data_IF_304272647555
#
_entry.id   IF_304272647555
#
_cell.length_a   1.000
_cell.length_b   1.000
_cell.length_c   1.000
_cell.angle_alpha   90.00
_cell.angle_beta   90.00
_cell.angle_gamma   90.00
#
_symmetry.space_group_name_H-M   'P 1'
#
loop_
_entity.id
_entity.type
_entity.pdbx_description
1 polymer ?
#
# COMPACT_ATOMS: atom_id res chain seq x y z
N UNK A 1 -31.36 -27.42 6.59
CA UNK A 1 -30.63 -28.85 6.47
C UNK A 1 -30.42 -28.64 7.89
N UNK A 2 -28.83 -27.97 7.68
CA UNK A 2 -28.07 -27.95 9.27
C UNK A 2 -28.75 -27.52 10.25
N UNK A 3 -29.75 -27.22 10.80
CA UNK A 3 -30.42 -26.48 11.82
C UNK A 3 -31.13 -28.33 12.22
N UNK A 4 -31.56 -29.23 11.60
CA UNK A 4 -32.20 -30.33 11.33
C UNK A 4 -31.25 -31.39 12.35
N UNK A 5 -29.95 -31.05 12.40
CA UNK A 5 -28.76 -32.14 12.88
C UNK A 5 -29.03 -32.11 14.51
N UNK A 6 -29.44 -32.97 15.12
CA UNK A 6 -29.39 -33.01 16.49
C UNK A 6 -28.12 -33.16 17.19
N UNK A 7 -27.21 -33.87 16.80
CA UNK A 7 -26.20 -34.67 17.25
C UNK A 7 -25.03 -33.34 17.32
N UNK A 8 -24.63 -32.54 18.06
CA UNK A 8 -23.61 -31.77 18.12
C UNK A 8 -22.39 -32.13 17.74
N UNK A 9 -21.52 -33.48 17.96
CA UNK A 9 -20.34 -33.89 17.47
C UNK A 9 -20.65 -34.12 15.82
N UNK A 10 -21.50 -34.18 15.05
CA UNK A 10 -21.55 -34.71 14.12
C UNK A 10 -21.45 -32.86 13.04
N UNK A 11 -22.39 -32.53 13.74
CA UNK A 11 -22.46 -31.19 13.41
C UNK A 11 -21.15 -30.14 13.12
N UNK A 12 -20.19 -30.74 14.43
CA UNK A 12 -19.04 -30.10 14.37
C UNK A 12 -18.22 -30.71 13.01
N UNK A 13 -18.39 -32.02 12.94
CA UNK A 13 -16.90 -32.48 11.93
C UNK A 13 -17.74 -32.23 10.83
N UNK A 14 -19.07 -31.99 10.68
CA UNK A 14 -19.30 -31.18 8.81
C UNK A 14 -19.11 -30.04 8.99
N UNK A 15 -19.06 -28.64 9.65
CA UNK A 15 -18.56 -27.80 9.61
C UNK A 15 -17.15 -27.56 9.49
N UNK A 16 -16.31 -28.39 10.36
CA UNK A 16 -14.75 -28.05 10.10
C UNK A 16 -14.36 -28.79 8.43
N UNK A 17 -15.22 -29.69 8.40
CA UNK A 17 -15.10 -30.05 6.38
C UNK A 17 -15.34 -28.40 5.57
N UNK A 18 -16.19 -27.30 6.33
CA UNK A 18 -16.09 -26.52 5.16
C UNK A 18 -15.16 -25.70 5.56
N UNK A 19 -14.81 -24.65 4.08
CA UNK A 19 -14.14 -23.17 4.20
C UNK A 19 -14.44 -22.64 5.34
N UNK A 20 -13.50 -22.46 5.98
CA UNK A 20 -13.72 -21.16 6.71
C UNK A 20 -14.76 -19.81 6.33
N UNK A 21 -14.54 -19.53 5.22
CA UNK A 21 -15.90 -18.76 4.18
C UNK A 21 -16.75 -19.06 4.25
N UNK A 22 -17.31 -20.39 4.57
CA UNK A 22 -18.80 -21.03 3.88
C UNK A 22 -19.37 -21.62 5.91
N UNK A 23 -18.59 -21.52 6.41
CA UNK A 23 -18.58 -21.69 7.97
C UNK A 23 -18.85 -20.45 8.22
N UNK A 24 -18.35 -19.32 7.99
CA UNK A 24 -19.04 -17.82 8.23
C UNK A 24 -20.22 -17.47 7.73
N UNK A 25 -20.29 -17.29 6.40
CA UNK A 25 -21.49 -17.74 6.15
C UNK A 25 -23.02 -18.31 6.54
N UNK A 26 -22.71 -19.65 7.02
CA UNK A 26 -23.37 -20.22 7.02
C UNK A 26 -24.52 -19.83 8.70
N UNK A 27 -23.18 -19.31 9.87
CA UNK A 27 -23.18 -19.31 11.03
C UNK A 27 -23.78 -17.91 11.33
N UNK A 28 -22.85 -16.90 10.36
CA UNK A 28 -23.49 -15.51 10.78
C UNK A 28 -24.77 -15.16 11.08
N UNK A 29 -25.58 -15.76 10.26
CA UNK A 29 -27.28 -15.11 10.14
C UNK A 29 -27.95 -16.69 10.68
N UNK A 30 -27.38 -17.43 11.42
CA UNK A 30 -28.30 -18.22 11.87
C UNK A 30 -28.05 -18.61 13.27
N UNK A 31 -28.89 -17.82 14.29
CA UNK A 31 -28.93 -18.11 16.01
C UNK A 31 -29.38 -19.21 16.64
N UNK A 32 -30.61 -20.25 15.66
CA UNK A 32 -29.72 -21.44 16.12
C UNK A 32 -28.85 -22.69 15.74
N UNK A 33 -27.94 -22.50 15.04
CA UNK A 33 -26.77 -23.02 14.50
C UNK A 33 -25.37 -22.35 15.71
N UNK A 34 -25.75 -21.22 15.87
CA UNK A 34 -24.88 -21.03 16.93
C UNK A 34 -24.89 -21.24 18.10
N UNK A 35 -26.17 -21.06 18.76
CA UNK A 35 -26.21 -21.67 20.23
C UNK A 35 -26.42 -23.30 19.98
N UNK A 36 -26.51 -24.32 18.98
CA UNK A 36 -26.63 -25.50 19.08
C UNK A 36 -24.74 -25.70 18.93
N UNK A 37 -23.85 -24.82 18.34
CA UNK A 37 -22.94 -25.33 18.43
C UNK A 37 -21.49 -24.40 19.57
N UNK A 38 -22.08 -23.77 20.48
CA UNK A 38 -21.87 -22.88 21.55
C UNK A 38 -20.71 -22.00 21.25
N UNK A 39 -20.93 -21.36 20.53
CA UNK A 39 -20.18 -20.19 19.43
C UNK A 39 -21.16 -18.75 20.47
N UNK A 40 -19.50 -18.57 20.86
CA UNK A 40 -19.49 -17.26 21.77
C UNK A 40 -19.34 -15.98 20.57
N UNK A 41 -19.30 -14.62 20.94
CA UNK A 41 -19.19 -13.62 19.98
C UNK A 41 -17.43 -13.99 19.85
N UNK A 42 -16.91 -14.29 20.68
CA UNK A 42 -15.60 -14.47 20.86
C UNK A 42 -15.10 -15.39 19.59
N UNK A 43 -15.71 -16.36 19.81
CA UNK A 43 -15.20 -17.88 18.72
C UNK A 43 -15.42 -17.50 17.20
N UNK A 44 -16.48 -16.40 17.52
CA UNK A 44 -16.88 -15.55 15.73
C UNK A 44 -15.61 -14.40 15.31
N UNK A 45 -15.05 -13.41 16.43
CA UNK A 45 -14.16 -12.72 16.12
C UNK A 45 -12.76 -13.73 15.80
N UNK A 46 -12.90 -14.93 16.39
CA UNK A 46 -11.31 -15.63 15.96
C UNK A 46 -10.98 -16.20 14.24
N UNK A 47 -12.17 -15.76 13.73
CA UNK A 47 -12.27 -15.95 12.21
C UNK A 47 -12.02 -14.45 11.36
N UNK A 48 -12.39 -13.66 12.06
CA UNK A 48 -12.47 -12.28 11.13
C UNK A 48 -11.26 -11.11 11.66
N UNK A 49 -10.60 -11.57 12.77
CA UNK A 49 -9.51 -10.29 12.86
C UNK A 49 -8.74 -10.29 11.78
N UNK A 50 -7.88 -9.34 12.05
CA UNK A 50 -6.71 -8.73 11.22
C UNK A 50 -5.75 -9.18 12.80
N UNK A 51 -4.24 -10.10 12.58
CA UNK A 51 -3.63 -9.81 13.47
C UNK A 51 -2.29 -9.75 12.83
N UNK A 52 -1.63 -8.79 13.93
CA UNK A 52 -0.51 -8.17 13.72
C UNK A 52 0.33 -8.16 14.43
N UNK A 53 1.62 -8.84 14.59
CA UNK A 53 3.03 -9.31 15.25
C UNK A 53 4.04 -7.67 14.86
N UNK A 54 4.26 -7.15 15.92
CA UNK A 54 5.10 -5.97 15.99
C UNK A 54 6.54 -6.16 16.70
N UNK A 55 7.61 -6.29 15.55
CA UNK A 55 9.10 -6.68 16.73
C UNK A 55 9.31 -4.55 16.53
N UNK A 56 9.35 -4.43 17.70
CA UNK A 56 9.64 -2.77 17.98
C UNK A 56 11.67 -3.04 17.81
N UNK A 57 12.30 -1.70 17.24
CA UNK A 57 13.57 -1.68 17.63
C UNK A 57 14.11 -1.81 18.97
N UNK A 58 15.65 -1.34 19.03
CA UNK A 58 16.12 -1.90 20.95
C UNK A 58 15.89 -1.00 21.27
N UNK A 59 15.73 -1.35 22.81
CA UNK A 59 15.30 -0.32 23.97
C UNK A 59 16.58 0.93 23.61
N UNK A 60 17.63 0.53 23.59
CA UNK A 60 18.73 1.93 23.59
C UNK A 60 18.15 2.95 22.75
N UNK A 61 17.62 2.49 22.01
CA UNK A 61 17.28 3.42 20.37
C UNK A 61 15.77 3.95 20.90
N UNK A 62 14.85 3.62 21.96
CA UNK A 62 14.16 4.40 21.90
C UNK A 62 14.13 6.23 22.35
N UNK A 63 13.24 6.59 21.86
CA UNK A 63 12.94 8.04 22.36
C UNK A 63 13.07 8.43 23.94
N UNK A 64 13.65 9.31 24.79
CA UNK A 64 13.68 9.66 26.08
C UNK A 64 12.33 9.81 26.56
N UNK A 65 11.40 10.88 25.33
CA UNK A 65 9.75 11.04 25.65
C UNK A 65 9.08 9.33 24.98
N UNK A 66 8.52 9.06 26.23
CA UNK A 66 8.01 7.81 25.94
C UNK A 66 6.72 7.89 24.47
N UNK A 67 6.03 9.06 24.86
CA UNK A 67 4.94 9.61 23.48
C UNK A 67 5.37 9.43 22.44
N UNK A 68 6.85 9.72 21.78
CA UNK A 68 7.02 9.60 20.71
C UNK A 68 8.12 8.25 20.08
N UNK A 69 7.29 7.00 20.78
CA UNK A 69 7.73 5.82 20.67
C UNK A 69 6.74 5.26 20.24
N UNK A 70 5.45 5.78 19.78
CA UNK A 70 4.02 5.29 19.79
C UNK A 70 4.64 3.85 18.33
N UNK A 71 3.62 2.58 18.31
CA UNK A 71 4.06 1.73 17.66
C UNK A 71 2.28 1.32 16.80
N UNK A 72 1.39 1.89 16.97
CA UNK A 72 0.23 2.34 16.47
C UNK A 72 -0.65 3.61 16.52
N UNK A 73 -1.17 3.93 15.71
CA UNK A 73 -2.57 5.03 15.76
C UNK A 73 -3.94 4.89 15.88
N UNK A 74 -3.83 4.63 17.13
CA UNK A 74 -5.46 4.49 17.59
C UNK A 74 -6.66 5.58 17.05
N UNK A 75 -7.62 5.38 16.32
CA UNK A 75 -8.88 5.78 16.14
C UNK A 75 -9.55 6.31 17.82
N UNK A 76 -10.71 7.33 17.56
CA UNK A 76 -10.86 7.98 18.57
C UNK A 76 -12.10 6.59 19.16
N UNK A 77 -12.40 5.49 18.16
CA UNK A 77 -13.04 4.39 19.23
C UNK A 77 -11.99 3.49 18.95
N UNK A 78 -11.65 3.17 20.43
CA UNK A 78 -10.63 2.24 20.48
C UNK A 78 -10.97 0.71 20.93
N UNK A 79 -12.69 0.48 20.45
CA UNK A 79 -13.06 -1.21 21.44
C UNK A 79 -12.95 -2.06 20.25
N UNK A 80 -12.39 -1.51 19.17
CA UNK A 80 -12.45 -2.62 18.19
C UNK A 80 -10.82 -3.20 17.73
N UNK A 81 -9.95 -2.84 19.22
CA UNK A 81 -8.28 -2.99 18.75
C UNK A 81 -7.69 -3.58 19.97
N UNK A 82 -7.35 -4.44 20.12
CA UNK A 82 -7.00 -5.42 20.83
C UNK A 82 -5.20 -5.44 21.06
N UNK A 83 -4.80 -4.77 21.86
CA UNK A 83 -3.44 -4.98 22.30
C UNK A 83 -2.63 -5.84 23.58
N UNK A 84 -1.47 -6.65 23.05
CA UNK A 84 -1.06 -7.53 24.13
C UNK A 84 0.73 -6.93 23.79
N UNK A 85 1.55 -7.42 24.91
CA UNK A 85 2.86 -7.40 25.09
C UNK A 85 3.24 -9.01 25.37
N UNK A 86 4.41 -9.54 24.85
CA UNK A 86 5.41 -10.48 25.01
C UNK A 86 4.28 -11.50 25.06
N UNK A 87 3.64 -11.36 24.51
CA UNK A 87 2.43 -12.94 24.82
C UNK A 87 1.51 -13.09 25.70
N UNK A 88 1.57 -11.82 26.08
CA UNK A 88 0.51 -11.42 27.40
C UNK A 88 -1.24 -11.86 27.11
N UNK A 89 -1.67 -12.60 28.33
CA UNK A 89 -3.15 -12.87 28.01
C UNK A 89 -3.93 -11.36 28.71
N UNK A 90 -3.28 -10.94 29.10
CA UNK A 90 -3.42 -9.12 29.80
C UNK A 90 -4.10 -8.22 28.57
N UNK A 91 -4.67 -7.58 27.99
CA UNK A 91 -4.82 -6.86 27.21
C UNK A 91 -4.09 -5.47 27.32
N UNK A 92 -3.45 -4.88 26.91
CA UNK A 92 -2.84 -3.29 27.01
C UNK A 92 -3.83 -2.00 26.58
N UNK A 93 -4.14 -1.42 27.51
CA UNK A 93 -4.33 -0.06 26.46
C UNK A 93 -3.65 1.24 26.06
N UNK A 94 -2.33 0.69 26.02
CA UNK A 94 -1.22 1.27 25.89
C UNK A 94 -0.92 1.67 24.60
N UNK A 95 -0.70 2.35 23.58
CA UNK A 95 -0.15 2.64 22.02
C UNK A 95 1.35 2.93 21.92
N UNK A 96 1.96 2.91 23.03
CA UNK A 96 3.62 3.36 22.91
C UNK A 96 4.56 2.53 24.07
N UNK A 97 5.78 2.61 23.39
CA UNK A 97 6.57 1.81 24.48
C UNK A 97 7.26 2.80 25.64
N UNK A 98 7.08 2.09 26.60
CA UNK A 98 7.87 3.54 28.00
C UNK A 98 9.51 2.83 27.79
N UNK A 99 10.49 3.70 27.83
CA UNK A 99 11.78 3.77 27.92
C UNK A 99 12.27 2.84 29.18
N UNK A 100 13.15 2.28 29.21
CA UNK A 100 13.61 1.13 30.00
C UNK A 100 12.60 -0.04 30.18
N UNK A 101 11.50 0.14 29.11
CA UNK A 101 11.02 -1.23 29.17
C UNK A 101 10.97 -2.03 28.36
N UNK A 102 11.74 -3.09 28.49
CA UNK A 102 12.51 -4.29 27.13
C UNK A 102 10.73 -5.32 26.87
N UNK A 103 10.55 -4.77 25.34
CA UNK A 103 9.53 -5.62 24.87
C UNK A 103 10.04 -5.77 23.67
N UNK A 104 9.89 -7.57 23.30
CA UNK A 104 10.02 -8.48 22.77
C UNK A 104 9.30 -8.73 21.30
N UNK A 105 7.67 -8.42 21.41
CA UNK A 105 7.12 -8.59 20.90
C UNK A 105 5.54 -7.73 20.97
N UNK A 106 4.82 -7.00 20.04
CA UNK A 106 3.67 -6.50 20.39
C UNK A 106 2.46 -7.34 19.51
N UNK A 107 0.97 -7.94 20.13
CA UNK A 107 0.27 -8.51 19.55
C UNK A 107 -0.93 -7.06 18.97
N UNK A 108 -1.45 -7.40 17.87
CA UNK A 108 -2.37 -6.47 17.89
C UNK A 108 -3.63 -6.83 17.13
N UNK A 109 -4.55 -7.19 17.57
CA UNK A 109 -5.94 -7.90 17.34
C UNK A 109 -6.78 -6.73 16.46
N UNK A 110 -7.31 -6.16 15.65
CA UNK A 110 -8.67 -5.64 15.04
C UNK A 110 -9.71 -6.09 14.32
N UNK A 111 -10.86 -6.08 15.04
CA UNK A 111 -12.22 -6.82 14.37
C UNK A 111 -12.64 -6.25 13.21
N UNK A 112 -13.38 -6.99 12.68
CA UNK A 112 -13.83 -6.79 11.10
C UNK A 112 -15.03 -5.97 10.72
N UNK A 113 -15.34 -5.28 12.26
CA UNK A 113 -16.02 -3.99 11.79
C UNK A 113 -14.89 -2.82 11.07
N UNK A 114 -13.84 -3.12 10.80
CA UNK A 114 -12.43 -1.73 10.57
C UNK A 114 -13.00 -1.53 9.28
N UNK A 115 -13.02 -0.75 8.60
CA UNK A 115 -13.20 -0.07 6.58
C UNK A 115 -12.12 0.22 6.81
N UNK A 116 -11.16 0.70 7.24
CA UNK A 116 -9.77 1.60 7.17
C UNK A 116 -8.64 1.46 7.71
N UNK A 117 -7.44 1.26 7.36
CA UNK A 117 -6.34 0.94 7.85
C UNK A 117 -5.13 2.36 7.62
N UNK A 118 -6.29 3.28 7.29
CA UNK A 118 -5.35 4.74 7.20
C UNK A 118 -4.90 5.51 8.38
N UNK A 119 -3.33 5.86 8.17
CA UNK A 119 -2.53 6.26 9.09
C UNK A 119 -2.11 5.14 10.15
N UNK A 120 -2.68 4.03 10.24
CA UNK A 120 -2.33 2.44 11.30
C UNK A 120 -0.94 3.16 12.12
N UNK A 121 0.14 2.91 11.33
CA UNK A 121 1.25 3.24 11.67
C UNK A 121 2.26 4.47 11.37
N UNK A 122 1.28 5.45 10.69
CA UNK A 122 2.14 6.60 10.71
C UNK A 122 3.18 6.96 11.59
N UNK A 123 3.99 7.37 10.82
CA UNK A 123 5.16 8.00 11.75
C UNK A 123 5.77 6.92 13.14
N UNK A 124 5.45 5.99 13.19
CA UNK A 124 5.93 4.96 14.15
C UNK A 124 6.83 4.27 13.86
N UNK A 125 7.52 5.24 14.40
CA UNK A 125 9.21 5.34 14.48
C UNK A 125 9.96 4.00 15.31
N UNK A 126 9.35 3.58 16.20
CA UNK A 126 10.15 2.41 17.43
C UNK A 126 9.43 1.12 16.87
N UNK A 127 9.05 1.37 15.33
CA UNK A 127 8.76 -0.55 14.73
C UNK A 127 10.20 -0.68 14.31
N UNK A 128 10.51 -2.03 14.25
CA UNK A 128 11.68 -2.61 13.43
C UNK A 128 11.07 -3.72 12.49
N UNK A 129 9.98 -4.74 12.57
CA UNK A 129 9.53 -5.31 11.67
C UNK A 129 8.18 -5.25 12.27
N UNK A 130 7.17 -5.79 11.16
CA UNK A 130 5.76 -6.09 10.75
C UNK A 130 5.78 -6.99 10.08
N UNK A 131 4.83 -8.08 10.97
CA UNK A 131 4.16 -9.17 10.22
C UNK A 131 2.59 -9.15 10.40
N UNK A 132 1.89 -9.20 9.07
CA UNK A 132 0.32 -9.87 9.67
C UNK A 132 -0.04 -11.12 9.42
N UNK A 133 -0.01 -11.44 10.31
CA UNK A 133 -0.14 -13.15 10.60
C UNK A 133 -2.00 -13.69 10.32
N UNK A 134 -2.60 -13.06 10.62
CA UNK A 134 -3.79 -12.96 9.62
C UNK A 134 -4.66 -11.84 9.51
N UNK A 135 -5.15 -11.66 8.08
CA UNK A 135 -6.15 -10.64 7.47
C UNK A 135 -7.28 -11.23 6.89
N UNK A 136 -7.84 -11.37 7.30
CA UNK A 136 -9.36 -11.50 7.16
C UNK A 136 -10.13 -11.00 7.23
N UNK A 137 -10.11 -9.50 6.92
CA UNK A 137 -11.29 -8.67 6.30
C UNK A 137 -10.98 -8.20 5.53
N UNK A 138 -12.22 -8.09 4.50
CA UNK A 138 -12.53 -8.10 3.15
C UNK A 138 -13.19 -6.61 2.96
N UNK A 139 -13.06 -6.22 4.23
CA UNK A 139 -13.96 -4.56 4.20
C UNK A 139 -13.41 -3.41 3.93
N UNK A 140 -12.20 -3.50 4.23
CA UNK A 140 -11.18 -2.32 3.83
C UNK A 140 -11.37 -2.09 2.28
N UNK A 141 -11.11 -0.35 2.32
CA UNK A 141 -11.29 0.27 1.24
C UNK A 141 -10.37 1.32 1.05
N UNK A 142 -9.92 1.71 2.12
CA UNK A 142 -8.94 2.76 2.36
C UNK A 142 -7.30 2.14 3.05
N UNK A 143 -6.48 2.66 2.98
CA UNK A 143 -4.74 1.99 3.31
C UNK A 143 -3.91 2.92 3.43
N UNK A 144 -4.19 4.76 3.05
CA UNK A 144 -3.41 5.31 2.75
C UNK A 144 -2.76 5.54 3.66
N UNK A 145 -1.61 6.08 3.31
CA UNK A 145 -0.31 6.41 4.76
C UNK A 145 -0.20 5.47 5.81
N UNK A 146 -0.42 4.29 5.18
CA UNK A 146 -0.63 3.00 6.77
C UNK A 146 0.50 2.89 6.66
N UNK A 147 1.59 3.20 6.44
CA UNK A 147 2.84 2.56 7.02
C UNK A 147 4.01 4.65 6.74
N UNK A 148 3.48 5.71 6.34
CA UNK A 148 4.01 6.18 6.28
C UNK A 148 4.77 6.87 7.18
N UNK A 149 6.45 7.25 6.95
CA UNK A 149 6.79 7.94 8.35
C UNK A 149 7.52 6.66 8.96
N UNK A 150 7.36 5.49 8.66
CA UNK A 150 7.59 4.30 9.26
C UNK A 150 9.53 4.22 8.89
N UNK A 151 10.15 4.68 9.46
CA UNK A 151 11.76 5.21 9.26
C UNK A 151 12.93 4.17 9.66
N UNK A 152 12.25 3.58 10.73
CA UNK A 152 13.23 1.88 10.77
C UNK A 152 12.24 1.03 10.93
N UNK A 153 11.58 1.15 10.04
CA UNK A 153 10.68 -0.21 9.59
C UNK A 153 11.77 -1.43 8.46
N UNK A 154 12.09 -2.54 9.06
CA UNK A 154 13.40 -3.25 7.63
C UNK A 154 12.73 -4.07 7.01
N UNK A 155 11.58 -4.84 7.74
CA UNK A 155 10.74 -6.00 7.46
C UNK A 155 9.00 -6.13 7.21
N UNK A 156 8.96 -6.00 6.44
CA UNK A 156 7.38 -6.14 6.43
C UNK A 156 7.11 -7.17 5.55
N UNK A 157 6.29 -8.27 6.33
CA UNK A 157 5.45 -9.05 5.79
C UNK A 157 3.86 -8.63 5.59
N UNK A 158 3.08 -8.66 4.50
CA UNK A 158 2.35 -7.95 3.92
C UNK A 158 1.53 -10.06 3.35
N UNK A 159 2.23 -10.43 2.88
CA UNK A 159 1.48 -11.89 2.65
C UNK A 159 0.18 -12.68 2.53
N UNK A 160 -0.37 -11.63 3.59
CA UNK A 160 -2.14 -12.04 4.42
C UNK A 160 -3.07 -10.84 3.78
N UNK A 161 -2.65 -9.66 3.39
CA UNK A 161 -2.87 -8.94 2.83
C UNK A 161 -4.05 -9.34 1.62
N UNK A 162 -5.41 -8.98 1.81
CA UNK A 162 -6.64 -8.73 1.48
C UNK A 162 -7.39 -7.70 1.01
N UNK A 163 -6.76 -6.71 -0.17
CA UNK A 163 -6.74 -5.62 -0.97
C UNK A 163 -7.68 -5.71 -2.34
N UNK A 164 -8.93 -6.27 -2.27
CA UNK A 164 -9.59 -6.24 -3.45
C UNK A 164 -10.43 -5.37 -3.17
N UNK A 165 -10.79 -4.51 -1.93
CA UNK A 165 -11.71 -3.04 -2.29
C UNK A 165 -11.17 -2.33 -1.90
N UNK A 166 -9.47 -2.12 -1.67
CA UNK A 166 -8.87 -0.91 -1.45
C UNK A 166 -9.03 -0.41 -2.90
N UNK A 167 -9.13 1.13 -2.45
CA UNK A 167 -9.60 2.02 -3.13
C UNK A 167 -8.63 3.41 -3.43
N UNK A 168 -7.65 3.37 -2.13
CA UNK A 168 -7.02 4.29 -1.93
C UNK A 168 -5.89 3.75 -1.14
N UNK A 169 -4.39 3.92 -2.03
CA UNK A 169 -2.93 3.15 -1.51
C UNK A 169 -2.20 4.09 -1.38
N UNK A 170 -2.43 5.37 -1.21
CA UNK A 170 -1.71 6.49 -1.70
C UNK A 170 -0.78 6.84 -0.45
N UNK A 171 0.36 7.12 -0.21
CA UNK A 171 1.50 7.22 0.76
C UNK A 171 1.36 6.41 1.55
N UNK A 172 1.44 4.88 1.03
CA UNK A 172 1.29 4.10 2.01
C UNK A 172 2.51 3.46 2.55
N UNK A 173 3.60 3.32 1.96
CA UNK A 173 4.89 3.03 2.45
C UNK A 173 6.11 4.52 2.08
N UNK A 174 5.14 5.46 1.92
CA UNK A 174 5.98 6.93 1.89
C UNK A 174 7.23 6.90 3.12
N UNK A 175 8.43 7.28 3.19
CA UNK A 175 9.36 7.31 3.88
C UNK A 175 9.57 5.96 4.27
N UNK A 176 9.42 5.09 4.27
CA UNK A 176 9.84 3.92 4.86
C UNK A 176 11.49 3.41 4.27
N UNK A 177 12.26 4.42 5.52
CA UNK A 177 13.97 4.62 5.00
C UNK A 177 14.35 3.56 4.92
N UNK A 178 14.41 2.71 6.15
CA UNK A 178 15.02 1.17 6.66
C UNK A 178 14.84 -0.02 5.88
N UNK A 179 13.65 0.19 4.71
CA UNK A 179 12.99 -0.99 4.00
C UNK A 179 13.84 -1.14 2.63
N UNK A 180 14.24 -2.32 2.73
CA UNK A 180 15.34 -2.56 1.73
C UNK A 180 14.60 -3.91 0.87
N UNK A 181 13.85 -4.42 1.06
CA UNK A 181 13.14 -5.39 -0.23
C UNK A 181 11.22 -5.15 0.65
N UNK A 182 10.58 -5.48 -0.67
CA UNK A 182 9.53 -5.37 -0.35
C UNK A 182 8.61 -6.50 -1.61
N UNK A 183 8.12 -7.74 -1.04
CA UNK A 183 7.13 -8.10 -2.22
C UNK A 183 5.83 -7.72 -1.69
N UNK A 184 5.16 -6.68 -2.73
CA UNK A 184 4.09 -6.72 -2.35
C UNK A 184 2.98 -7.45 -3.79
N UNK A 185 3.48 -8.33 -4.40
CA UNK A 185 2.94 -9.44 -5.79
C UNK A 185 1.57 -10.07 -5.31
N UNK A 186 1.12 -9.64 -3.73
CA UNK A 186 -0.25 -10.47 -3.37
C UNK A 186 -1.11 -9.64 -3.33
N UNK A 187 -0.65 -7.95 -3.44
CA UNK A 187 -1.71 -6.84 -3.24
C UNK A 187 -2.46 -6.87 -4.72
N UNK A 188 -3.79 -6.88 -4.30
CA UNK A 188 -4.89 -6.57 -5.71
C UNK A 188 -5.25 -4.84 -5.47
N UNK A 189 -4.93 -5.04 -7.12
CA UNK A 189 -4.85 -3.43 -7.62
C UNK A 189 -5.76 -2.86 -8.04
N UNK A 190 -7.17 -4.02 -8.16
CA UNK A 190 -8.12 -3.91 -9.54
C UNK A 190 -9.06 -2.63 -9.20
N UNK A 191 -8.95 -2.19 -7.77
CA UNK A 191 -9.73 -1.08 -7.86
C UNK A 191 -9.15 -0.02 -7.17
N UNK A 192 -8.23 0.29 -6.90
CA UNK A 192 -7.15 0.94 -6.53
C UNK A 192 -7.16 2.28 -7.66
N UNK A 193 -7.50 3.65 -7.01
CA UNK A 193 -7.80 4.55 -7.84
C UNK A 193 -6.34 5.77 -7.66
N UNK A 194 -5.68 5.89 -6.55
CA UNK A 194 -4.98 6.69 -5.91
C UNK A 194 -3.50 5.71 -5.84
N UNK A 195 -2.58 6.00 -6.11
CA UNK A 195 -0.94 5.70 -5.75
C UNK A 195 -0.14 6.33 -6.01
N UNK A 196 -0.76 8.04 -5.50
CA UNK A 196 0.44 8.82 -5.35
C UNK A 196 1.00 8.30 -4.36
N UNK A 197 2.70 8.97 -4.65
CA UNK A 197 3.83 8.87 -3.33
C UNK A 197 3.65 7.29 -3.24
N UNK A 198 3.24 6.13 -3.52
CA UNK A 198 2.80 5.38 -2.45
C UNK A 198 4.60 4.65 -1.57
N UNK A 199 5.58 4.62 -2.46
CA UNK A 199 6.88 4.59 -2.33
C UNK A 199 7.75 5.65 -1.77
N UNK A 200 7.50 6.95 -2.07
CA UNK A 200 7.86 8.23 -2.15
C UNK A 200 9.42 8.25 -1.03
N UNK A 201 10.52 8.13 -1.53
CA UNK A 201 11.54 8.42 -0.18
C UNK A 201 11.59 7.03 0.42
N UNK A 202 11.41 5.64 -0.08
CA UNK A 202 12.12 4.62 0.21
C UNK A 202 13.40 4.63 -0.13
N UNK A 203 14.21 4.79 0.62
CA UNK A 203 15.61 5.31 -0.12
C UNK A 203 16.58 4.05 0.28
N UNK A 204 16.35 3.21 1.07
CA UNK A 204 16.96 2.43 0.91
C UNK A 204 16.55 0.94 0.28
N UNK A 205 15.25 0.88 -0.52
CA UNK A 205 14.79 0.00 -1.26
C UNK A 205 15.60 -0.65 -2.24
N UNK A 206 16.17 -2.06 -1.98
CA UNK A 206 16.70 -2.19 -3.86
C UNK A 206 15.51 -3.46 -4.10
N UNK A 207 14.78 -4.00 -3.84
CA UNK A 207 14.33 -5.03 -4.56
C UNK A 207 12.60 -5.03 -4.13
N UNK A 208 11.70 -3.91 -5.21
CA UNK A 208 10.45 -4.57 -5.25
C UNK A 208 9.77 -5.00 -5.73
N UNK A 209 8.49 -5.91 -5.59
CA UNK A 209 7.41 -6.96 -6.62
C UNK A 209 6.79 -6.20 -6.82
N UNK A 210 6.15 -6.11 -8.14
CA UNK A 210 4.94 -5.61 -8.36
C UNK A 210 4.39 -6.26 -9.24
N UNK A 211 4.57 -7.88 -9.18
CA UNK A 211 4.70 -8.63 -10.67
C UNK A 211 2.53 -8.59 -10.79
N UNK A 212 2.06 -8.41 -9.60
CA UNK A 212 0.36 -8.49 -10.12
C UNK A 212 0.02 -7.31 -9.57
N UNK A 213 0.48 -5.57 -9.78
CA UNK A 213 -0.07 -4.85 -10.08
C UNK A 213 -1.16 -4.51 -11.51
N UNK A 214 -2.67 -4.53 -10.87
CA UNK A 214 -3.07 -3.74 -12.26
C UNK A 214 -3.71 -2.24 -11.70
N UNK A 215 -3.04 -1.61 -12.58
CA UNK A 215 -3.26 0.16 -12.75
C UNK A 215 -3.66 0.32 -13.80
N UNK A 216 -5.06 -0.32 -14.32
CA UNK A 216 -6.32 0.22 -15.23
C UNK A 216 -6.98 1.00 -14.61
N UNK A 217 -7.48 1.49 -13.70
CA UNK A 217 -8.04 2.42 -12.84
C UNK A 217 -7.70 3.51 -12.45
N UNK A 218 -6.39 3.31 -12.06
CA UNK A 218 -5.27 4.64 -11.21
C UNK A 218 -5.50 5.53 -12.35
N UNK A 219 -5.53 6.86 -11.50
CA UNK A 219 -5.50 8.28 -11.94
C UNK A 219 -4.12 8.99 -11.23
N UNK A 220 -3.66 8.63 -10.51
CA UNK A 220 -2.79 9.38 -9.82
C UNK A 220 -1.27 8.28 -9.25
N UNK A 221 -0.10 8.56 -9.95
CA UNK A 221 0.89 7.88 -9.78
C UNK A 221 1.94 9.20 -9.38
N UNK A 222 1.66 10.21 -9.31
CA UNK A 222 2.17 11.40 -8.69
C UNK A 222 3.40 10.99 -7.90
N UNK A 223 4.93 10.98 -8.07
CA UNK A 223 6.00 10.50 -6.90
C UNK A 223 6.24 9.10 -6.68
N UNK A 224 5.58 8.52 -7.26
CA UNK A 224 5.21 6.94 -6.98
C UNK A 224 6.57 6.36 -6.37
N UNK A 225 7.63 6.25 -7.00
CA UNK A 225 8.51 5.79 -6.62
C UNK A 225 9.82 6.84 -6.43
N UNK A 226 9.54 8.33 -6.32
CA UNK A 226 10.40 9.12 -6.11
C UNK A 226 11.23 9.23 -4.89
N UNK A 227 13.09 9.65 -5.12
CA UNK A 227 13.41 9.38 -4.12
C UNK A 227 14.05 7.57 -3.73
N UNK A 228 13.69 6.83 -4.19
CA UNK A 228 14.26 5.27 -4.10
C UNK A 228 15.24 4.95 -4.72
N UNK A 229 16.44 5.97 -3.64
CA UNK A 229 17.88 6.06 -4.42
C UNK A 229 18.69 5.08 -4.33
N UNK A 230 18.34 4.09 -4.13
CA UNK A 230 18.68 2.54 -4.14
C UNK A 230 18.13 1.32 -4.71
N UNK A 231 16.79 1.44 -5.63
CA UNK A 231 16.31 0.91 -6.56
C UNK A 231 17.27 0.88 -7.67
N UNK A 232 17.34 -0.38 -8.01
CA UNK A 232 18.86 -0.92 -9.47
C UNK A 232 17.93 -1.26 -10.46
N UNK A 233 16.77 -1.83 -10.26
CA UNK A 233 15.71 -2.65 -11.04
C UNK A 233 14.56 -2.09 -10.79
N UNK A 234 13.46 -2.17 -11.93
CA UNK A 234 11.95 -2.39 -12.11
C UNK A 234 11.18 -2.63 -12.87
N UNK A 235 10.52 -3.37 -12.43
CA UNK A 235 9.85 -3.86 -13.91
C UNK A 235 7.88 -3.60 -13.45
N UNK A 236 7.84 -2.78 -14.67
CA UNK A 236 6.77 -1.87 -15.06
C UNK A 236 6.13 -2.58 -16.25
N UNK A 237 6.17 -3.46 -16.45
CA UNK A 237 5.46 -4.54 -17.92
C UNK A 237 3.98 -4.46 -17.95
N UNK A 238 3.53 -4.39 -16.59
CA UNK A 238 2.05 -4.99 -16.55
C UNK A 238 1.35 -3.14 -16.17
N UNK A 239 1.67 -2.01 -15.80
CA UNK A 239 1.54 -1.36 -15.74
C UNK A 239 0.89 -0.66 -16.87
N UNK A 240 -0.50 -0.26 -16.80
CA UNK A 240 -1.46 0.72 -18.07
C UNK A 240 -1.15 1.86 -17.32
N UNK A 241 -0.98 3.08 -18.20
CA UNK A 241 -1.50 4.16 -17.79
C UNK A 241 -2.49 5.05 -18.67
N UNK A 242 -3.23 4.76 -19.45
CA UNK A 242 -4.22 5.36 -19.98
C UNK A 242 -5.06 5.94 -19.29
N UNK A 243 -5.74 5.48 -18.50
CA UNK A 243 -6.50 6.42 -17.19
C UNK A 243 -5.96 7.10 -16.14
N UNK A 244 -4.59 7.27 -16.33
CA UNK A 244 -3.68 7.76 -15.59
C UNK A 244 -3.21 9.41 -15.84
N UNK A 245 -3.91 10.38 -14.61
CA UNK A 245 -4.46 11.77 -15.09
C UNK A 245 -3.07 12.35 -14.86
N UNK A 246 -1.89 12.17 -13.39
CA UNK A 246 -0.91 12.58 -13.23
C UNK A 246 0.34 11.55 -12.95
N UNK A 247 1.53 11.66 -13.48
CA UNK A 247 3.01 10.70 -13.10
C UNK A 247 3.74 11.69 -13.15
N UNK A 248 3.44 13.06 -12.90
CA UNK A 248 5.02 13.91 -12.14
C UNK A 248 6.05 13.17 -11.22
N UNK A 249 6.94 13.37 -11.64
CA UNK A 249 7.75 13.07 -10.91
C UNK A 249 8.21 11.37 -10.29
N UNK A 250 7.19 10.46 -10.78
CA UNK A 250 7.15 9.67 -10.73
C UNK A 250 8.97 8.48 -10.14
N UNK A 251 9.60 8.66 -11.26
CA UNK A 251 10.99 8.29 -10.76
C UNK A 251 11.94 9.39 -10.65
N UNK A 252 11.64 10.62 -9.94
CA UNK A 252 12.77 11.58 -9.75
C UNK A 252 13.66 11.00 -8.67
N UNK A 253 15.03 11.46 -8.56
CA UNK A 253 16.10 10.99 -7.65
C UNK A 253 15.89 9.40 -7.46
N UNK A 254 15.06 8.49 -8.56
CA UNK A 254 15.71 7.36 -8.55
C UNK A 254 17.32 7.06 -9.20
N UNK A 255 18.35 7.16 -8.33
CA UNK A 255 19.41 7.77 -8.89
C UNK A 255 20.75 6.07 -9.70
N UNK A 256 20.12 5.06 -8.18
CA UNK A 256 21.04 3.74 -9.16
C UNK A 256 19.63 3.46 -10.30
N UNK A 257 19.04 3.54 -10.50
CA UNK A 257 17.68 2.74 -11.63
C UNK A 257 18.82 2.85 -12.76
N UNK A 258 18.77 1.51 -12.87
CA UNK A 258 19.65 0.98 -14.22
C UNK A 258 18.62 0.45 -15.22
N UNK A 259 17.47 -0.41 -14.95
CA UNK A 259 17.11 -1.67 -15.14
C UNK A 259 15.52 -1.23 -15.19
N UNK A 260 14.91 -0.31 -16.37
CA UNK A 260 13.24 -0.53 -16.04
C UNK A 260 12.45 -0.70 -17.20
N UNK A 261 11.65 -1.10 -16.90
CA UNK A 261 10.56 -1.50 -18.13
C UNK A 261 9.51 -1.12 -18.04
N UNK A 262 8.88 0.03 -19.24
CA UNK A 262 7.55 0.70 -19.11
C UNK A 262 7.38 0.24 -20.51
N UNK A 263 7.57 -0.99 -21.29
CA UNK A 263 7.36 -1.19 -22.62
C UNK A 263 6.50 -1.26 -22.69
N UNK A 264 4.67 -1.19 -21.57
CA UNK A 264 3.77 -0.47 -21.91
C UNK A 264 3.06 0.22 -21.99
N UNK A 265 3.96 1.55 -21.70
CA UNK A 265 3.57 2.91 -21.42
C UNK A 265 3.02 3.34 -22.60
N UNK A 266 1.86 3.56 -22.57
CA UNK A 266 1.47 4.45 -23.71
C UNK A 266 0.86 5.95 -23.17
N UNK A 267 2.18 6.77 -24.20
CA UNK A 267 2.11 8.51 -24.11
C UNK A 267 1.22 9.27 -24.51
N UNK A 268 0.70 8.72 -25.55
CA UNK A 268 -0.39 9.40 -26.04
C UNK A 268 -2.20 9.47 -25.90
N UNK A 269 -2.66 10.36 -25.83
CA UNK A 269 -3.89 10.29 -25.66
C UNK A 269 -5.02 11.05 -27.23
N UNK A 270 -5.57 10.02 -27.06
CA UNK A 270 -6.49 10.08 -28.60
C UNK A 270 -7.62 11.60 -28.60
N UNK A 271 -7.04 12.62 -28.93
CA UNK A 271 -7.71 13.92 -29.32
C UNK A 271 -8.69 13.97 -30.43
N UNK A 272 -10.03 14.50 -30.00
CA UNK A 272 -10.67 14.32 -31.13
C UNK A 272 -11.10 15.69 -31.64
N UNK A 273 -10.69 16.14 -32.44
CA UNK A 273 -10.59 17.25 -33.51
C UNK A 273 -11.96 17.64 -34.44
N UNK A 274 -12.93 18.09 -33.82
CA UNK A 274 -13.94 18.39 -34.40
C UNK A 274 -13.87 19.51 -35.61
N UNK A 275 -13.78 19.18 -36.99
CA UNK A 275 -13.75 20.14 -37.98
C UNK A 275 -15.19 20.77 -38.00
N UNK A 276 -15.31 22.13 -38.53
CA UNK A 276 -15.71 23.53 -38.10
C UNK A 276 -17.20 23.13 -38.83
N UNK A 277 -17.58 21.80 -39.85
CA UNK A 277 -18.68 21.44 -40.87
C UNK A 277 -18.64 20.20 -39.84
N UNK A 278 -18.66 19.51 -38.55
CA UNK A 278 -19.63 18.66 -37.67
C UNK A 278 -19.39 17.15 -38.51
N UNK A 279 -18.36 17.07 -39.61
CA UNK A 279 -18.70 15.90 -40.50
C UNK A 279 -17.25 15.51 -40.41
N UNK A 280 -16.03 15.22 -40.21
CA UNK A 280 -14.95 14.76 -39.93
C UNK A 280 -14.14 14.67 -38.50
N UNK A 281 -14.04 13.74 -38.03
CA UNK A 281 -13.12 13.72 -36.67
C UNK A 281 -12.33 13.17 -37.03
N UNK A 282 -10.89 13.89 -36.54
CA UNK A 282 -9.61 13.66 -37.06
C UNK A 282 -8.96 13.15 -35.66
N UNK A 283 -8.69 12.04 -35.94
CA UNK A 283 -7.97 11.61 -34.42
C UNK A 283 -6.65 12.28 -34.74
N UNK A 284 -6.26 13.21 -33.71
CA UNK A 284 -5.11 13.32 -33.79
C UNK A 284 -4.35 12.66 -32.26
N UNK A 285 -3.01 11.84 -32.03
CA UNK A 285 -2.32 11.61 -31.05
C UNK A 285 -1.54 12.59 -30.81
N UNK A 286 -1.94 12.79 -29.58
CA UNK A 286 -1.32 14.18 -28.80
C UNK A 286 -0.33 13.47 -27.77
N UNK A 287 0.75 13.77 -27.34
CA UNK A 287 1.28 13.74 -26.27
C UNK A 287 1.28 14.72 -25.08
N UNK A 288 0.35 14.37 -23.92
CA UNK A 288 0.18 14.69 -22.73
C UNK A 288 0.76 15.07 -22.13
N UNK A 289 1.59 15.95 -22.20
CA UNK A 289 3.30 16.67 -21.48
C UNK A 289 3.06 16.60 -19.95
N UNK A 290 1.67 17.37 -19.90
CA UNK A 290 1.49 17.91 -18.67
C UNK A 290 1.54 16.37 -17.25
N UNK A 291 1.11 15.46 -17.82
CA UNK A 291 0.79 14.25 -17.08
C UNK A 291 2.87 13.98 -16.63
N UNK A 292 3.69 13.98 -17.06
CA UNK A 292 5.02 13.47 -17.50
C UNK A 292 6.12 14.51 -16.51
N UNK A 293 5.73 15.65 -16.16
CA UNK A 293 6.31 16.73 -15.74
C UNK A 293 7.31 15.92 -14.87
N UNK A 294 8.66 16.28 -15.16
CA UNK A 294 10.09 15.82 -14.17
C UNK A 294 9.89 14.18 -13.75
N UNK A 295 9.69 13.18 -15.10
CA UNK A 295 8.96 11.75 -14.64
C UNK A 295 10.99 11.02 -14.40
N UNK A 296 11.33 11.45 -15.40
CA UNK A 296 13.05 11.09 -14.68
C UNK A 296 14.05 12.24 -14.61
N UNK A 297 13.89 12.78 -13.35
CA UNK A 297 14.46 13.98 -12.98
C UNK A 297 15.13 13.60 -12.28
N UNK A 298 16.25 14.21 -12.33
CA UNK A 298 17.80 13.29 -11.37
C UNK A 298 18.13 11.81 -11.48
N UNK A 299 17.76 11.25 -12.62
CA UNK A 299 18.07 9.81 -12.65
C UNK A 299 19.59 10.29 -13.50
N UNK A 300 20.26 9.19 -13.48
CA UNK A 300 21.27 8.33 -14.39
C UNK A 300 21.18 9.25 -15.70
N UNK A 301 22.18 9.32 -16.28
CA UNK A 301 22.39 9.79 -17.78
C UNK A 301 21.95 8.39 -18.12
N UNK A 302 22.48 7.34 -18.06
CA UNK A 302 22.58 6.33 -18.80
C UNK A 302 20.87 5.45 -18.81
N UNK A 303 19.90 5.34 -17.70
CA UNK A 303 18.88 5.23 -17.93
C UNK A 303 17.98 5.86 -18.59
N UNK A 304 18.59 7.11 -18.53
CA UNK A 304 17.52 7.93 -19.87
C UNK A 304 17.87 7.86 -21.11
N UNK A 305 18.98 7.08 -21.48
CA UNK A 305 19.41 6.93 -22.62
C UNK A 305 18.47 5.82 -22.73
N UNK A 306 18.60 4.84 -21.87
CA UNK A 306 17.92 3.75 -22.29
C UNK A 306 16.34 3.63 -22.66
N UNK A 307 16.25 4.48 -21.72
CA UNK A 307 14.77 5.10 -22.16
C UNK A 307 14.40 5.46 -22.76
N UNK A 308 14.99 6.44 -23.88
CA UNK A 308 15.18 7.25 -25.54
C UNK A 308 15.14 5.43 -26.61
N UNK A 309 15.67 5.20 -26.04
CA UNK A 309 15.89 4.12 -26.83
C UNK A 309 14.67 3.19 -26.73
N UNK A 310 14.06 2.91 -25.90
CA UNK A 310 12.55 1.69 -25.46
C UNK A 310 11.59 2.38 -26.04
N UNK A 311 11.57 4.01 -25.63
CA UNK A 311 10.47 4.72 -26.57
C UNK A 311 11.10 6.46 -26.81
N UNK A 312 11.31 6.09 -28.15
CA UNK A 312 11.77 7.55 -28.55
C UNK A 312 11.18 8.51 -28.18
N UNK A 313 9.53 8.84 -28.25
CA UNK A 313 8.92 9.51 -27.89
C UNK A 313 9.04 10.45 -26.69
N UNK A 314 9.90 9.68 -25.72
CA UNK A 314 10.38 10.54 -24.33
C UNK A 314 11.59 11.41 -24.99
N UNK A 315 12.27 11.89 -26.24
CA UNK A 315 13.40 12.52 -26.51
C UNK A 315 12.84 14.02 -26.24
N UNK A 316 11.36 14.03 -26.01
CA UNK A 316 11.05 15.70 -25.62
C UNK A 316 11.97 16.39 -24.53
N UNK A 317 12.23 17.27 -24.56
CA UNK A 317 13.00 17.84 -23.22
C UNK A 317 11.69 18.22 -22.53
N UNK A 318 10.55 17.85 -22.21
CA UNK A 318 9.51 18.16 -21.53
C UNK A 318 9.55 16.85 -19.98
N UNK A 319 9.99 15.93 -20.91
CA UNK A 319 9.82 14.77 -20.10
C UNK A 319 11.16 14.94 -18.75
N UNK A 320 11.98 16.04 -19.08
CA UNK A 320 13.34 15.44 -18.75
C UNK A 320 13.64 17.02 -17.73
N UNK A 321 13.11 17.97 -17.71
CA UNK A 321 13.09 19.77 -17.18
C UNK A 321 13.11 19.60 -15.71
N UNK A 322 14.14 19.79 -15.05
CA UNK A 322 13.61 20.14 -13.61
C UNK A 322 13.28 21.46 -13.62
N UNK A 323 12.15 21.76 -12.31
CA UNK A 323 11.12 22.53 -12.02
C UNK A 323 12.13 24.29 -11.80
N UNK A 324 13.57 23.91 -11.88
CA UNK A 324 14.74 25.04 -12.03
C UNK A 324 14.55 26.07 -13.19
N UNK A 325 14.07 25.24 -14.19
CA UNK A 325 13.99 26.14 -15.76
C UNK A 325 12.77 27.03 -15.84
N UNK A 326 11.91 26.29 -15.28
CA UNK A 326 10.76 27.34 -14.95
C UNK A 326 10.84 28.37 -14.52
N UNK A 327 11.33 28.94 -13.46
CA UNK A 327 11.54 29.78 -12.83
C UNK A 327 12.49 31.23 -13.65
N UNK A 328 13.48 30.29 -14.62
CA UNK A 328 14.45 31.48 -15.47
C UNK A 328 13.89 32.19 -16.94
N UNK A 329 12.31 31.81 -16.87
CA UNK A 329 11.58 32.24 -18.38
C UNK A 329 10.69 33.47 -17.66
N UNK A 330 10.44 33.50 -16.47
CA UNK A 330 9.63 34.77 -15.72
C UNK A 330 10.37 35.86 -15.57
N UNK A 331 11.49 35.96 -15.43
CA UNK A 331 12.78 37.01 -14.94
C UNK A 331 13.22 37.84 -16.57
N UNK A 332 12.76 36.94 -17.87
CA UNK A 332 12.84 37.63 -19.06
C UNK A 332 11.94 38.37 -19.80
N UNK A 333 11.32 38.57 -19.03
CA UNK A 333 10.05 39.54 -19.95
C UNK A 333 9.45 40.25 -18.85
N UNK A 334 10.61 41.50 -18.77
CA UNK A 334 9.57 43.13 -18.52
C UNK A 334 10.83 43.83 -19.40
#
# INVERSE_FOLDING_TARGET
MLNKIKNKYILKQIINELTELKYLKLVKYNKTLQKKLSLSAHDYNKYSKIIIEIKPISEDKLNKNDSENKFINLPKDKSLYHIYFDNSKEESNIDYIKKGKKVGIITIMIDKEVTSLKDLFYGCKCIEEIKFTNFKNNNITDMSYMFNCCTNLKKLDINKFKTKNVTDMSNMFRLCESLEELDASNLITDNVIDMKSMFYCCSNLKRLNLSNFNTDKVKNMMHMFSGCSKLIELNLSNFKINNCENMRYMFNECSSLEILDISKFDIYSDEFDKNENNNLIIMKRVINSSKFIGLFNKCSKTLKQKIREQKPEFNDRRFIISSCLLLERDEFIS
#
